data_IF_688347818896
#
_entry.id   IF_688347818896
#
_cell.length_a   1.000
_cell.length_b   1.000
_cell.length_c   1.000
_cell.angle_alpha   90.00
_cell.angle_beta   90.00
_cell.angle_gamma   90.00
#
_symmetry.space_group_name_H-M   'P 1'
#
loop_
_entity.id
_entity.type
_entity.pdbx_description
1 polymer ?
#
# COMPACT_ATOMS: atom_id res chain seq x y z
N UNK A 1 -65.53 64.59 4.76
CA UNK A 1 -64.43 64.94 4.26
C UNK A 1 -63.75 63.08 4.30
N UNK A 2 -64.12 62.59 2.74
CA UNK A 2 -63.29 61.64 2.24
C UNK A 2 -61.99 61.92 1.95
N UNK A 3 -60.89 61.20 2.95
CA UNK A 3 -59.62 61.46 2.43
C UNK A 3 -59.10 60.59 1.69
N UNK A 4 -58.89 60.95 0.13
CA UNK A 4 -58.35 59.73 -0.52
C UNK A 4 -56.84 59.51 -0.01
N UNK A 5 -56.84 58.31 0.12
CA UNK A 5 -55.45 57.99 -0.06
C UNK A 5 -54.84 57.74 -1.49
N UNK A 6 -53.58 58.13 -1.59
CA UNK A 6 -53.01 58.01 -2.95
C UNK A 6 -52.07 57.03 -2.80
N UNK A 7 -52.28 56.14 -3.69
CA UNK A 7 -51.72 54.92 -4.12
C UNK A 7 -50.30 54.98 -4.76
N UNK A 8 -49.14 55.17 -4.20
CA UNK A 8 -47.73 55.22 -4.99
C UNK A 8 -47.72 53.62 -5.73
N UNK A 9 -47.36 54.13 -6.81
CA UNK A 9 -46.60 52.83 -8.03
C UNK A 9 -45.50 52.46 -7.65
N UNK A 10 -45.48 50.76 -7.57
CA UNK A 10 -44.45 50.85 -7.21
C UNK A 10 -43.10 50.89 -7.99
N UNK A 11 -41.82 51.24 -7.96
CA UNK A 11 -40.78 52.12 -8.91
C UNK A 11 -40.35 50.09 -9.25
N UNK A 12 -40.08 50.22 -10.77
CA UNK A 12 -39.48 48.92 -11.24
C UNK A 12 -37.89 48.80 -10.77
N UNK A 13 -37.55 47.80 -10.07
CA UNK A 13 -36.43 47.39 -9.78
C UNK A 13 -35.51 46.56 -11.12
N UNK A 14 -34.87 47.55 -11.50
CA UNK A 14 -33.71 47.41 -12.42
C UNK A 14 -33.04 46.00 -12.29
N UNK A 15 -33.24 44.69 -12.98
CA UNK A 15 -32.66 43.60 -13.07
C UNK A 15 -31.30 44.17 -13.73
N UNK A 16 -30.31 44.36 -13.30
CA UNK A 16 -28.64 44.27 -13.94
C UNK A 16 -27.95 42.54 -13.64
N UNK A 17 -28.68 42.31 -14.91
CA UNK A 17 -27.82 40.48 -14.97
C UNK A 17 -26.72 40.76 -14.61
N UNK A 18 -25.88 40.15 -13.26
CA UNK A 18 -24.88 39.92 -13.29
C UNK A 18 -23.99 39.37 -14.38
N UNK A 19 -23.13 39.79 -15.14
CA UNK A 19 -22.55 38.87 -16.25
C UNK A 19 -21.74 37.81 -15.33
N UNK A 20 -21.69 36.48 -15.73
CA UNK A 20 -21.01 35.29 -15.38
C UNK A 20 -19.62 35.88 -15.96
N UNK A 21 -18.51 36.37 -15.25
CA UNK A 21 -17.44 36.33 -15.73
C UNK A 21 -16.98 34.83 -15.40
N UNK A 22 -16.02 34.22 -16.63
CA UNK A 22 -15.63 33.07 -16.89
C UNK A 22 -14.41 33.26 -16.04
N UNK A 23 -14.35 32.15 -14.85
CA UNK A 23 -13.77 32.00 -14.01
C UNK A 23 -12.24 31.98 -14.64
N UNK A 24 -11.53 32.91 -14.09
CA UNK A 24 -10.10 32.68 -14.65
C UNK A 24 -8.89 31.74 -13.59
N UNK A 25 -8.53 30.70 -14.77
CA UNK A 25 -7.81 29.29 -14.04
C UNK A 25 -6.47 29.84 -13.42
N UNK A 26 -6.08 29.47 -12.30
CA UNK A 26 -4.92 30.36 -11.85
C UNK A 26 -3.82 28.80 -12.20
N UNK A 27 -2.07 29.78 -12.25
CA UNK A 27 -1.53 28.85 -12.62
C UNK A 27 -1.53 27.68 -11.74
N UNK A 28 -1.89 27.43 -10.72
CA UNK A 28 -1.67 25.96 -9.47
C UNK A 28 -2.95 25.41 -10.07
N UNK A 29 -3.83 25.92 -10.60
CA UNK A 29 -5.13 25.14 -11.35
C UNK A 29 -4.63 24.20 -12.53
N UNK A 30 -4.28 25.37 -13.37
CA UNK A 30 -3.60 25.05 -14.60
C UNK A 30 -2.55 23.78 -14.47
N UNK A 31 -1.24 24.16 -13.56
CA UNK A 31 -0.89 22.60 -13.07
C UNK A 31 -1.41 21.80 -12.79
N UNK A 32 -2.61 21.30 -11.54
CA UNK A 32 -3.09 20.37 -10.97
C UNK A 32 -4.08 19.65 -12.97
N UNK A 33 -4.67 20.09 -13.39
CA UNK A 33 -5.12 19.72 -14.55
C UNK A 33 -4.16 19.31 -15.60
N UNK A 34 -2.96 19.84 -15.87
CA UNK A 34 -1.90 19.56 -16.51
C UNK A 34 -0.99 17.96 -16.10
N UNK A 35 -1.08 17.76 -14.47
CA UNK A 35 -1.18 16.65 -13.92
C UNK A 35 -1.69 15.61 -14.08
N UNK A 36 -2.76 16.06 -14.67
CA UNK A 36 -3.82 14.77 -14.30
C UNK A 36 -3.82 14.38 -15.48
N UNK A 37 -3.82 15.27 -16.64
CA UNK A 37 -3.52 14.87 -18.44
C UNK A 37 -2.09 13.78 -18.88
N UNK A 38 -1.24 13.95 -17.76
CA UNK A 38 -0.09 13.52 -17.82
C UNK A 38 0.31 11.80 -17.31
N UNK A 39 -1.38 11.19 -16.72
CA UNK A 39 -1.24 10.26 -15.83
C UNK A 39 -2.27 9.48 -16.05
N UNK A 40 -3.79 10.20 -16.03
CA UNK A 40 -4.80 9.73 -16.34
C UNK A 40 -5.09 8.31 -17.46
N UNK A 41 -4.63 8.00 -18.15
CA UNK A 41 -4.32 7.81 -19.61
C UNK A 41 -4.24 5.90 -19.24
N UNK A 42 -3.09 6.30 -18.46
CA UNK A 42 -1.83 4.88 -17.41
C UNK A 42 -2.86 4.95 -15.97
N UNK A 43 -3.89 5.19 -15.83
CA UNK A 43 -5.05 4.81 -14.81
C UNK A 43 -5.85 3.90 -15.43
N UNK A 44 -6.26 2.49 -15.04
CA UNK A 44 -7.25 1.37 -15.36
C UNK A 44 -7.81 1.09 -14.60
N UNK A 45 -9.04 0.18 -14.89
CA UNK A 45 -9.97 -0.04 -14.33
C UNK A 45 -9.57 -1.43 -14.18
N UNK A 46 -9.56 -2.31 -12.80
CA UNK A 46 -9.39 -3.80 -12.55
C UNK A 46 -10.75 -4.28 -12.08
N UNK A 47 -11.17 -5.47 -12.88
CA UNK A 47 -12.30 -5.71 -12.77
C UNK A 47 -11.65 -7.54 -12.55
N UNK A 48 -12.22 -8.03 -11.34
CA UNK A 48 -11.75 -9.12 -10.89
C UNK A 48 -13.53 -10.08 -11.20
N UNK A 49 -13.07 -11.25 -11.82
CA UNK A 49 -14.34 -12.22 -12.39
C UNK A 49 -14.17 -13.60 -11.38
N UNK A 50 -15.42 -14.14 -10.65
CA UNK A 50 -15.16 -15.12 -10.19
C UNK A 50 -15.94 -15.81 -10.76
N UNK A 51 -15.97 -17.40 -11.31
CA UNK A 51 -16.47 -18.62 -11.95
C UNK A 51 -17.71 -18.66 -11.17
N UNK A 52 -18.99 -18.30 -11.16
CA UNK A 52 -20.12 -18.99 -10.36
C UNK A 52 -20.01 -20.56 -10.82
N UNK A 53 -20.92 -21.13 -9.59
CA UNK A 53 -21.08 -22.39 -9.50
C UNK A 53 -22.05 -22.79 -11.03
N UNK A 54 -22.70 -22.44 -11.63
CA UNK A 54 -23.45 -22.54 -12.86
C UNK A 54 -22.67 -22.09 -14.27
N UNK A 55 -21.39 -21.67 -13.69
CA UNK A 55 -20.58 -21.52 -15.23
C UNK A 55 -20.47 -20.56 -15.86
N UNK A 56 -21.21 -19.04 -15.27
CA UNK A 56 -21.16 -17.68 -15.53
C UNK A 56 -20.09 -16.79 -14.48
N UNK A 57 -18.95 -16.19 -15.23
CA UNK A 57 -18.60 -14.91 -14.23
C UNK A 57 -19.30 -14.53 -13.83
N UNK A 58 -19.07 -13.83 -12.62
CA UNK A 58 -19.75 -12.62 -11.64
C UNK A 58 -18.90 -11.88 -11.36
N UNK A 59 -18.83 -10.54 -11.70
CA UNK A 59 -17.85 -9.83 -11.04
C UNK A 59 -17.95 -9.38 -9.57
N UNK A 60 -17.22 -9.58 -8.86
CA UNK A 60 -17.02 -9.70 -7.59
C UNK A 60 -16.19 -8.79 -6.80
N UNK A 61 -15.54 -7.91 -7.89
CA UNK A 61 -14.98 -6.17 -6.84
C UNK A 61 -14.56 -6.08 -8.27
N UNK A 62 -14.06 -4.57 -8.12
CA UNK A 62 -13.39 -3.48 -8.93
C UNK A 62 -12.52 -2.40 -8.30
N UNK A 63 -11.11 -2.27 -8.75
CA UNK A 63 -10.54 -1.34 -8.51
C UNK A 63 -9.63 -0.51 -9.57
N UNK A 64 -8.72 0.07 -9.25
CA UNK A 64 -8.03 0.85 -10.14
C UNK A 64 -6.56 0.33 -10.54
N UNK A 65 -5.86 0.38 -10.53
CA UNK A 65 -4.42 0.04 -11.53
C UNK A 65 -3.83 1.13 -12.33
N UNK A 66 -2.25 0.68 -12.00
CA UNK A 66 -1.58 1.86 -12.92
C UNK A 66 -0.63 1.41 -13.99
N UNK A 67 -0.68 1.36 -15.44
CA UNK A 67 0.30 1.05 -16.39
C UNK A 67 1.70 1.84 -15.85
N UNK A 68 2.51 0.95 -15.57
CA UNK A 68 3.85 2.15 -15.21
C UNK A 68 5.22 0.72 -16.12
N UNK A 69 4.86 0.56 -17.15
CA UNK A 69 5.72 -0.27 -18.31
C UNK A 69 5.18 -0.80 -19.27
N UNK A 70 5.78 -0.53 -20.46
CA UNK A 70 5.66 -1.23 -21.76
C UNK A 70 6.89 -1.75 -22.43
N UNK A 71 6.98 -3.25 -22.62
CA UNK A 71 7.57 -3.48 -23.47
C UNK A 71 7.18 -4.60 -24.45
N UNK A 72 7.65 -4.60 -25.81
CA UNK A 72 7.35 -5.55 -26.67
C UNK A 72 5.41 -5.48 -26.79
N UNK A 73 5.40 -6.36 -26.70
CA UNK A 73 3.86 -6.71 -27.29
C UNK A 73 2.98 -6.51 -25.39
N UNK A 74 3.67 -6.13 -24.51
CA UNK A 74 3.39 -6.43 -23.23
C UNK A 74 3.15 -4.99 -22.64
N UNK A 75 2.23 -4.94 -21.52
CA UNK A 75 2.27 -3.64 -20.81
C UNK A 75 2.18 -4.42 -19.66
N UNK A 76 2.24 -3.64 -18.27
CA UNK A 76 2.31 -3.82 -17.33
C UNK A 76 2.05 -3.09 -16.03
N UNK A 77 1.06 -3.78 -15.71
CA UNK A 77 -0.12 -3.00 -14.37
C UNK A 77 0.27 -3.32 -13.10
N UNK A 78 0.19 -2.52 -11.96
CA UNK A 78 0.20 -2.72 -10.31
C UNK A 78 -0.87 -2.21 -10.18
N UNK A 79 -1.40 -3.02 -9.08
CA UNK A 79 -2.66 -2.56 -8.41
C UNK A 79 -2.65 -3.30 -7.38
N UNK A 80 -3.76 -2.84 -6.22
CA UNK A 80 -3.46 -4.12 -5.14
C UNK A 80 -4.13 -5.24 -5.38
N UNK A 81 -3.46 -5.81 -3.91
CA UNK A 81 -3.58 -7.29 -3.90
C UNK A 81 -4.95 -7.94 -3.95
N UNK A 82 -5.71 -7.35 -2.66
CA UNK A 82 -6.98 -7.47 -2.60
C UNK A 82 -7.87 -7.07 -3.93
N UNK A 83 -7.54 -6.34 -4.79
CA UNK A 83 -8.27 -6.18 -6.06
C UNK A 83 -8.71 -7.18 -6.72
N UNK A 84 -7.17 -8.48 -6.84
CA UNK A 84 -7.17 -9.38 -7.80
C UNK A 84 -7.31 -10.67 -7.11
N UNK A 85 -7.53 -10.38 -5.65
CA UNK A 85 -7.44 -11.82 -4.62
C UNK A 85 -8.57 -13.02 -5.33
N UNK A 86 -8.30 -13.90 -5.26
CA UNK A 86 -9.45 -15.16 -5.64
C UNK A 86 -10.05 -15.17 -7.06
N UNK A 87 -9.25 -14.04 -8.09
CA UNK A 87 -9.83 -13.65 -9.32
C UNK A 87 -9.70 -15.04 -9.87
N UNK A 88 -10.66 -16.03 -10.65
CA UNK A 88 -10.67 -16.57 -11.74
C UNK A 88 -10.42 -16.33 -13.07
N UNK A 89 -10.57 -14.80 -13.61
CA UNK A 89 -10.31 -13.97 -14.54
C UNK A 89 -10.27 -12.89 -14.44
N UNK A 90 -9.56 -11.42 -14.49
CA UNK A 90 -8.63 -10.34 -14.48
C UNK A 90 -9.58 -9.68 -15.75
N UNK A 91 -9.95 -8.53 -16.00
CA UNK A 91 -9.89 -7.54 -16.85
C UNK A 91 -9.49 -6.19 -16.80
N UNK A 92 -8.90 -5.70 -17.58
CA UNK A 92 -8.24 -4.42 -17.72
C UNK A 92 -8.61 -3.44 -18.50
N UNK A 93 -9.55 -2.19 -18.06
CA UNK A 93 -10.38 -1.50 -18.83
C UNK A 93 -9.74 -0.58 -18.94
N UNK A 94 -9.03 0.23 -20.03
CA UNK A 94 -8.28 1.48 -20.43
C UNK A 94 -9.12 2.58 -20.38
N UNK A 95 -8.75 4.08 -20.62
CA UNK A 95 -9.50 4.90 -19.92
C UNK A 95 -10.77 5.21 -21.47
N UNK A 96 -10.47 4.98 -22.61
CA UNK A 96 -10.81 4.89 -23.77
C UNK A 96 -12.04 3.81 -23.35
N UNK A 97 -11.88 3.07 -22.63
CA UNK A 97 -13.69 1.86 -22.21
C UNK A 97 -12.93 0.39 -22.91
N UNK A 98 -11.94 0.44 -23.81
CA UNK A 98 -11.16 -0.76 -24.20
C UNK A 98 -10.83 -2.33 -23.09
N UNK A 99 -11.53 -3.10 -23.06
CA UNK A 99 -11.45 -3.96 -21.91
C UNK A 99 -10.90 -4.93 -22.89
N UNK A 100 -9.60 -5.47 -21.63
CA UNK A 100 -8.49 -6.08 -22.29
C UNK A 100 -8.36 -7.19 -21.21
N UNK A 101 -7.73 -8.73 -21.40
CA UNK A 101 -7.94 -9.70 -20.35
C UNK A 101 -6.45 -9.72 -20.23
N UNK A 102 -6.55 -9.57 -18.65
CA UNK A 102 -5.13 -9.56 -17.97
C UNK A 102 -4.71 -11.05 -17.11
N UNK A 103 -3.15 -11.11 -17.26
CA UNK A 103 -2.66 -12.11 -16.72
C UNK A 103 -2.46 -11.85 -15.45
N UNK A 104 -2.17 -12.59 -14.21
CA UNK A 104 -1.27 -12.33 -12.95
C UNK A 104 0.08 -12.50 -13.16
N UNK A 105 0.96 -11.44 -13.29
CA UNK A 105 2.67 -12.15 -13.11
C UNK A 105 2.74 -12.57 -11.44
N UNK A 106 2.46 -11.52 -10.73
CA UNK A 106 2.86 -12.62 -9.26
C UNK A 106 1.19 -11.15 -8.45
N UNK A 107 1.50 -11.51 -6.86
CA UNK A 107 1.13 -10.88 -6.01
C UNK A 107 2.06 -11.08 -4.35
N UNK A 108 1.47 -10.28 -3.96
CA UNK A 108 2.17 -9.73 -2.53
C UNK A 108 1.01 -9.25 -1.80
N UNK A 109 0.42 -10.61 -0.84
CA UNK A 109 -0.45 -9.84 0.34
C UNK A 109 0.36 -9.15 1.48
N UNK A 110 1.36 -9.23 1.95
CA UNK A 110 1.87 -8.58 2.66
C UNK A 110 2.19 -7.14 2.54
N UNK A 111 2.41 -6.38 0.98
CA UNK A 111 2.49 -5.09 0.95
C UNK A 111 1.25 -4.63 0.12
N UNK A 112 0.36 -5.49 -0.09
CA UNK A 112 -1.05 -5.22 -1.01
C UNK A 112 -1.14 -5.43 -2.10
N UNK A 113 0.31 -5.79 -3.05
CA UNK A 113 0.44 -5.62 -4.35
C UNK A 113 -0.10 -6.97 -5.31
N UNK A 114 -0.16 -6.17 -6.57
CA UNK A 114 -0.40 -7.08 -7.51
C UNK A 114 0.16 -6.76 -8.93
N UNK A 115 1.25 -7.13 -9.82
CA UNK A 115 1.09 -7.05 -11.04
C UNK A 115 0.55 -7.84 -12.31
N UNK A 116 0.10 -7.03 -13.14
CA UNK A 116 -0.38 -7.65 -14.29
C UNK A 116 0.31 -7.66 -15.58
N UNK A 117 0.03 -8.22 -16.28
CA UNK A 117 0.47 -8.12 -17.77
C UNK A 117 -0.94 -7.65 -18.77
N UNK A 118 -0.83 -6.94 -19.77
CA UNK A 118 -2.22 -7.05 -20.69
C UNK A 118 -1.29 -6.68 -22.18
N UNK A 119 -2.00 -6.94 -23.31
CA UNK A 119 -1.64 -6.72 -24.53
C UNK A 119 -1.19 -5.07 -24.65
N UNK A 120 -0.25 -4.89 -25.11
CA UNK A 120 0.31 -2.97 -25.22
C UNK A 120 -0.56 -2.62 -26.48
N UNK A 121 -1.03 -3.19 -27.27
CA UNK A 121 -1.35 -2.71 -28.41
C UNK A 121 -2.16 -1.42 -28.59
N UNK A 122 -3.08 -0.98 -27.54
CA UNK A 122 -3.80 -0.19 -27.24
C UNK A 122 -3.25 0.89 -26.39
N UNK A 123 -2.42 0.77 -25.55
CA UNK A 123 -1.60 1.24 -24.60
C UNK A 123 -1.18 2.54 -25.26
N UNK A 124 -1.25 3.94 -24.77
CA UNK A 124 -1.01 5.11 -25.23
C UNK A 124 -0.34 5.69 -24.15
N UNK A 125 -0.53 5.17 -23.02
CA UNK A 125 0.26 5.99 -22.14
C UNK A 125 0.90 5.24 -20.61
N UNK A 126 2.48 5.55 -20.22
CA UNK A 126 2.26 4.85 -19.00
C UNK A 126 2.56 6.08 -18.42
N UNK A 127 2.71 5.81 -17.25
CA UNK A 127 2.88 6.88 -15.42
C UNK A 127 4.32 7.17 -15.01
N UNK A 128 4.98 7.99 -15.76
CA UNK A 128 5.81 8.33 -15.01
C UNK A 128 6.60 8.18 -13.59
N UNK A 129 7.09 7.55 -12.92
CA UNK A 129 7.79 7.04 -12.03
C UNK A 129 8.06 8.96 -11.47
N UNK A 130 7.88 8.92 -10.01
CA UNK A 130 7.94 9.80 -9.06
C UNK A 130 9.28 9.34 -7.95
N UNK A 131 9.96 10.41 -7.14
CA UNK A 131 10.55 10.09 -6.36
C UNK A 131 9.79 10.29 -4.85
N UNK A 132 9.41 8.72 -4.16
CA UNK A 132 8.84 9.12 -2.74
C UNK A 132 9.51 9.58 -1.81
N UNK A 133 10.55 9.79 -1.25
CA UNK A 133 11.46 9.89 -1.00
C UNK A 133 11.70 11.11 -0.62
N UNK A 134 11.67 11.57 -1.31
CA UNK A 134 11.44 13.55 -1.65
C UNK A 134 10.71 14.34 -1.09
N UNK A 135 9.40 13.88 -1.09
CA UNK A 135 8.07 14.07 -0.48
C UNK A 135 8.63 14.89 1.17
N UNK A 136 7.35 16.10 0.99
CA UNK A 136 7.35 16.87 2.08
C UNK A 136 5.81 17.13 2.45
N UNK A 137 5.62 17.26 3.85
CA UNK A 137 4.33 17.21 4.28
C UNK A 137 3.94 18.90 3.91
N UNK A 138 2.64 18.94 3.08
CA UNK A 138 1.76 20.17 2.93
C UNK A 138 1.87 20.42 1.09
N UNK A 139 2.70 19.42 0.97
CA UNK A 139 2.72 19.18 -1.10
C UNK A 139 1.27 18.74 -1.73
N UNK A 140 0.86 19.20 -2.64
CA UNK A 140 -0.45 18.72 -3.36
C UNK A 140 -0.03 17.56 -3.98
N UNK A 141 -0.88 16.87 -3.52
CA UNK A 141 -1.19 15.50 -4.41
C UNK A 141 -2.20 15.58 -5.18
N UNK A 142 -2.66 14.36 -6.16
CA UNK A 142 -3.86 13.92 -6.72
C UNK A 142 -3.87 12.54 -6.59
N UNK A 143 -5.03 12.16 -6.39
CA UNK A 143 -5.15 10.33 -6.32
C UNK A 143 -6.08 10.47 -7.02
N UNK A 144 -5.91 9.61 -7.73
CA UNK A 144 -6.59 9.33 -9.11
C UNK A 144 -7.14 7.11 -9.66
N UNK A 145 -7.96 7.62 -9.49
CA UNK A 145 -8.79 5.79 -10.04
C UNK A 145 -9.90 5.90 -11.06
N UNK A 146 -10.11 4.98 -11.58
CA UNK A 146 -10.89 4.53 -12.76
C UNK A 146 -11.95 3.33 -12.28
N UNK A 147 -12.88 3.70 -11.20
CA UNK A 147 -13.41 2.73 -10.64
C UNK A 147 -14.54 1.50 -11.24
N UNK A 148 -14.76 1.89 -12.34
CA UNK A 148 -15.55 1.03 -13.00
C UNK A 148 -15.40 1.36 -15.01
N UNK A 149 -14.45 1.64 -15.31
CA UNK A 149 -14.05 1.81 -17.13
C UNK A 149 -14.89 2.42 -17.46
N UNK A 150 -16.39 2.94 -17.13
CA UNK A 150 -17.32 3.51 -17.77
C UNK A 150 -17.67 5.04 -17.43
N UNK A 151 -16.86 5.51 -16.26
CA UNK A 151 -17.03 6.75 -16.03
C UNK A 151 -15.36 7.30 -16.13
N UNK A 152 -15.02 8.21 -17.00
CA UNK A 152 -14.08 9.06 -17.06
C UNK A 152 -13.07 9.32 -15.46
N UNK A 153 -12.25 9.22 -15.07
CA UNK A 153 -10.83 8.96 -13.83
C UNK A 153 -11.71 9.70 -12.57
N UNK A 154 -11.83 9.09 -11.67
CA UNK A 154 -12.11 9.81 -10.38
C UNK A 154 -11.04 10.21 -10.22
N UNK A 155 -10.79 11.59 -9.83
CA UNK A 155 -9.54 12.73 -9.27
C UNK A 155 -10.34 13.24 -7.93
N UNK A 156 -9.11 12.93 -6.69
CA UNK A 156 -9.53 13.55 -5.78
C UNK A 156 -8.33 14.62 -5.23
N UNK A 157 -8.11 15.79 -4.71
CA UNK A 157 -6.73 16.78 -4.30
C UNK A 157 -6.86 16.69 -3.05
N UNK A 158 -5.36 16.67 -2.38
CA UNK A 158 -5.41 16.48 -1.23
C UNK A 158 -3.62 17.32 -1.07
N UNK A 159 -3.54 17.02 0.43
CA UNK A 159 -2.03 16.88 0.85
C UNK A 159 -0.94 16.17 1.25
N UNK A 160 0.49 15.97 1.07
CA UNK A 160 0.90 15.10 2.12
C UNK A 160 1.03 15.38 3.50
N UNK A 161 0.08 14.33 3.92
CA UNK A 161 0.16 14.91 5.37
C UNK A 161 1.30 14.49 6.21
N UNK A 162 1.92 13.11 6.10
CA UNK A 162 3.19 12.75 6.19
C UNK A 162 3.52 11.87 5.02
N UNK A 163 4.79 12.03 5.23
CA UNK A 163 5.53 11.42 4.63
C UNK A 163 5.72 9.74 4.93
N UNK A 164 6.05 9.60 5.70
CA UNK A 164 6.24 8.34 6.36
C UNK A 164 5.46 8.38 7.60
N UNK A 165 4.55 6.89 7.84
CA UNK A 165 3.72 7.06 8.54
C UNK A 165 4.15 5.21 8.94
N UNK A 166 4.09 4.76 10.48
CA UNK A 166 4.43 3.19 9.93
C UNK A 166 3.03 3.18 10.64
N UNK A 167 2.61 2.10 9.91
CA UNK A 167 1.25 1.67 10.27
C UNK A 167 1.01 0.31 10.31
N UNK A 168 0.49 -0.41 11.85
CA UNK A 168 0.33 -1.53 11.24
C UNK A 168 -0.54 -2.30 10.67
N UNK A 169 -0.15 -3.20 9.59
CA UNK A 169 -1.52 -4.21 9.38
C UNK A 169 -1.32 -5.88 9.33
N UNK A 170 -2.83 -6.07 9.50
CA UNK A 170 -3.19 -7.50 9.89
C UNK A 170 -3.58 -7.87 8.43
N UNK A 171 -2.39 -8.83 7.86
CA UNK A 171 -3.05 -9.30 6.53
C UNK A 171 -3.78 -10.28 6.33
N UNK A 172 -3.62 -11.40 7.60
CA UNK A 172 -4.53 -12.35 7.35
C UNK A 172 -6.06 -12.43 8.42
N UNK A 173 -6.33 -11.14 8.95
CA UNK A 173 -7.68 -10.88 9.86
C UNK A 173 -7.53 -11.47 10.45
N UNK A 174 -7.01 -11.93 11.62
CA UNK A 174 -6.97 -12.36 12.86
C UNK A 174 -7.01 -11.14 13.75
N UNK A 175 -7.08 -10.24 14.16
CA UNK A 175 -7.16 -9.24 14.69
C UNK A 175 -5.88 -9.12 15.17
N UNK A 176 -4.93 -9.27 14.95
CA UNK A 176 -2.96 -9.26 15.45
C UNK A 176 -2.64 -8.67 14.14
N UNK A 177 -1.49 -7.72 14.45
CA UNK A 177 -0.80 -6.87 13.58
C UNK A 177 0.50 -7.92 13.41
N UNK A 178 0.27 -7.93 11.72
CA UNK A 178 1.47 -9.22 11.29
C UNK A 178 2.82 -8.34 10.52
N UNK A 179 2.55 -6.89 10.68
CA UNK A 179 3.54 -6.50 10.33
C UNK A 179 3.16 -4.64 10.32
N UNK A 180 4.10 -4.04 9.85
CA UNK A 180 4.53 -2.71 10.33
C UNK A 180 4.67 -2.21 9.27
N UNK A 181 4.12 -1.52 8.05
CA UNK A 181 4.60 -0.50 6.89
C UNK A 181 4.56 0.58 7.22
N UNK A 182 5.32 1.29 6.32
CA UNK A 182 5.32 2.34 5.91
C UNK A 182 4.74 2.91 4.70
N UNK A 183 3.73 4.50 5.01
CA UNK A 183 2.71 4.61 3.84
C UNK A 183 2.81 6.26 3.95
N UNK A 184 2.55 6.71 2.90
CA UNK A 184 2.42 8.26 2.80
C UNK A 184 0.81 8.60 2.74
N UNK A 185 0.93 9.31 3.92
CA UNK A 185 -0.88 10.04 4.90
C UNK A 185 -0.99 10.70 3.91
N UNK A 186 -2.34 11.24 3.40
CA UNK A 186 -2.72 12.30 2.86
C UNK A 186 -4.53 12.25 2.94
N UNK A 187 -4.67 13.81 2.80
CA UNK A 187 -5.60 14.14 3.15
C UNK A 187 -6.85 13.91 1.94
N UNK A 188 -6.01 13.54 0.47
CA UNK A 188 -7.14 13.20 -0.50
C UNK A 188 -7.99 12.06 -0.08
N UNK A 189 -9.53 12.12 -0.43
CA UNK A 189 -10.06 10.76 -0.39
C UNK A 189 -9.64 9.73 -1.22
N UNK A 190 -9.30 8.64 -0.36
CA UNK A 190 -9.33 7.25 -0.96
C UNK A 190 -10.26 6.13 -0.88
N UNK A 191 -10.58 6.13 -1.39
CA UNK A 191 -12.27 5.58 -1.36
C UNK A 191 -12.43 3.82 -2.35
N UNK A 192 -13.31 3.16 -1.88
CA UNK A 192 -13.63 2.01 -3.07
C UNK A 192 -13.69 2.55 -4.43
N UNK A 193 -13.01 2.29 -5.60
CA UNK A 193 -12.48 2.81 -6.81
C UNK A 193 -11.72 3.14 -7.10
N UNK A 194 -10.46 4.12 -6.22
CA UNK A 194 -9.34 4.22 -6.58
C UNK A 194 -8.25 3.78 -5.82
N UNK A 195 -8.45 2.87 -4.97
CA UNK A 195 -7.78 1.41 -4.63
C UNK A 195 -6.93 0.62 -6.06
N UNK A 196 -5.22 0.62 -5.64
CA UNK A 196 -4.64 0.71 -6.56
C UNK A 196 -4.42 1.28 -7.39
N UNK A 197 -5.58 2.93 -7.81
CA UNK A 197 -4.77 3.82 -8.76
C UNK A 197 -3.44 4.64 -8.17
N UNK A 198 -3.19 5.45 -9.00
CA UNK A 198 -2.68 6.53 -8.51
C UNK A 198 -2.15 7.37 -7.41
N UNK A 199 -1.45 7.65 -6.81
CA UNK A 199 -0.99 8.91 -6.38
C UNK A 199 0.00 9.66 -6.39
N UNK A 200 -0.04 10.79 -7.21
CA UNK A 200 0.55 11.68 -7.70
C UNK A 200 1.03 12.75 -7.29
N UNK A 201 2.08 13.52 -7.73
CA UNK A 201 2.34 14.95 -7.07
C UNK A 201 1.87 15.89 -8.36
N UNK A 202 2.35 16.95 -8.63
CA UNK A 202 1.84 18.42 -9.20
C UNK A 202 2.80 18.75 -10.74
N UNK A 203 3.90 17.62 -10.61
CA UNK A 203 4.78 17.17 -12.62
C UNK A 203 3.84 16.00 -13.06
N UNK A 204 2.55 15.45 -12.54
CA UNK A 204 1.96 13.81 -12.85
C UNK A 204 3.14 12.97 -12.34
N UNK A 205 3.78 12.88 -11.78
CA UNK A 205 4.77 11.70 -11.64
C UNK A 205 3.98 10.94 -10.56
N UNK A 206 3.84 9.55 -10.85
CA UNK A 206 3.75 8.65 -10.00
C UNK A 206 4.33 8.36 -8.66
N UNK A 207 3.88 9.15 -7.40
CA UNK A 207 4.87 8.93 -6.29
C UNK A 207 4.00 7.71 -4.79
N UNK A 208 3.12 6.94 -5.11
CA UNK A 208 2.50 6.06 -4.56
C UNK A 208 1.33 5.40 -5.31
N UNK A 209 1.22 4.26 -4.78
CA UNK A 209 0.21 3.07 -5.01
C UNK A 209 -1.16 3.15 -4.06
N UNK A 210 -2.41 4.14 -4.10
CA UNK A 210 -3.72 4.20 -3.41
C UNK A 210 -3.86 2.72 -2.61
N UNK A 211 -4.21 2.35 -1.44
CA UNK A 211 -4.60 1.48 -0.65
C UNK A 211 -5.60 2.06 0.22
N UNK A 212 -6.69 1.34 0.07
CA UNK A 212 -7.73 1.44 1.11
C UNK A 212 -7.58 0.27 2.66
N UNK A 213 -7.33 -0.84 2.03
CA UNK A 213 -6.60 -2.16 3.52
C UNK A 213 -5.98 -1.52 4.03
N UNK A 214 -5.27 -0.73 4.04
CA UNK A 214 -3.85 -0.13 4.77
C UNK A 214 -4.80 1.17 5.93
N UNK A 215 -5.95 1.34 5.57
CA UNK A 215 -6.93 2.18 6.37
C UNK A 215 -7.52 1.35 7.17
N UNK A 216 -7.15 1.35 8.31
CA UNK A 216 -8.56 0.91 9.52
C UNK A 216 -9.12 1.87 10.02
N UNK A 217 -10.65 1.44 9.63
CA UNK A 217 -11.89 2.20 10.33
C UNK A 217 -11.70 3.56 10.21
N UNK A 218 -12.13 3.95 8.46
CA UNK A 218 -12.97 5.36 8.52
C UNK A 218 -12.51 6.14 9.35
N UNK A 219 -11.28 7.18 9.85
CA UNK A 219 -11.07 8.22 10.10
C UNK A 219 -11.11 9.18 8.83
N UNK A 220 -12.31 10.10 9.05
CA UNK A 220 -12.48 11.36 7.86
C UNK A 220 -11.24 12.13 7.71
N UNK A 221 -10.63 12.34 6.36
CA UNK A 221 -9.45 12.75 6.21
C UNK A 221 -8.73 12.35 6.03
N UNK A 222 -8.21 11.18 6.27
CA UNK A 222 -7.00 10.10 6.58
C UNK A 222 -7.22 8.85 5.24
N UNK A 223 -6.67 9.30 4.22
CA UNK A 223 -6.43 8.20 3.23
C UNK A 223 -4.44 8.24 3.12
N UNK A 224 -4.42 6.55 2.70
CA UNK A 224 -2.89 5.96 2.74
C UNK A 224 -2.46 5.83 1.61
N UNK A 225 -1.21 5.83 0.92
CA UNK A 225 -0.78 5.07 -0.16
C UNK A 225 0.51 4.32 0.42
N UNK A 226 0.87 3.61 -0.81
CA UNK A 226 2.18 2.80 -0.92
C UNK A 226 2.99 3.66 -1.31
N UNK A 227 4.13 3.92 -0.52
CA UNK A 227 5.29 4.45 -2.01
C UNK A 227 6.11 4.01 -2.69
N UNK A 228 5.88 4.24 -3.77
CA UNK A 228 6.24 4.47 -4.92
C UNK A 228 7.63 3.24 -5.01
N UNK A 229 8.44 3.83 -3.99
CA UNK A 229 10.08 3.62 -3.77
C UNK A 229 10.21 2.47 -2.97
N UNK A 230 9.13 2.29 -1.89
CA UNK A 230 9.12 0.74 -1.77
C UNK A 230 8.01 -0.35 -2.50
N UNK A 231 7.40 0.39 -3.34
CA UNK A 231 7.03 -0.69 -4.51
C UNK A 231 7.53 -1.11 -5.31
N UNK A 232 8.73 -0.32 -6.27
CA UNK A 232 9.15 -0.59 -7.30
C UNK A 232 9.91 -1.83 -6.80
N UNK A 233 10.55 -2.24 -5.75
CA UNK A 233 11.31 -3.59 -5.74
C UNK A 233 10.63 -4.62 -5.72
N UNK A 234 9.20 -4.26 -4.79
CA UNK A 234 8.02 -5.56 -4.63
C UNK A 234 7.99 -5.96 -6.43
N UNK A 235 7.97 -4.69 -6.85
CA UNK A 235 7.14 -5.06 -8.27
C UNK A 235 7.85 -5.59 -9.42
N UNK A 236 8.80 -5.38 -9.23
CA UNK A 236 10.09 -5.92 -10.44
C UNK A 236 10.10 -7.73 -9.39
N UNK A 237 10.15 -8.05 -8.67
CA UNK A 237 10.32 -9.48 -8.23
C UNK A 237 8.70 -10.41 -8.39
N UNK A 238 7.95 -9.44 -8.51
CA UNK A 238 6.56 -10.05 -8.86
C UNK A 238 6.88 -10.03 -10.37
N UNK A 239 7.02 -9.02 -10.98
CA UNK A 239 7.46 -9.59 -12.52
C UNK A 239 8.05 -10.28 -12.76
N UNK A 240 9.31 -10.58 -12.61
CA UNK A 240 10.15 -11.40 -12.68
C UNK A 240 10.29 -12.84 -12.30
N UNK A 241 9.95 -13.15 -10.96
CA UNK A 241 9.67 -13.99 -9.85
C UNK A 241 8.00 -14.62 -9.88
N UNK A 242 7.27 -14.04 -10.10
CA UNK A 242 5.80 -14.16 -9.83
C UNK A 242 5.82 -14.01 -8.08
N UNK A 243 6.84 -14.10 -7.39
CA UNK A 243 6.86 -13.62 -5.95
C UNK A 243 7.85 -12.93 -5.09
N UNK A 244 7.24 -12.50 -4.14
CA UNK A 244 9.03 -12.09 -3.38
C UNK A 244 9.62 -12.83 -2.40
N UNK A 245 10.89 -12.99 -2.72
CA UNK A 245 11.36 -13.93 -1.68
C UNK A 245 12.32 -13.22 -0.33
N UNK A 246 11.56 -13.19 0.44
CA UNK A 246 11.68 -12.31 1.70
C UNK A 246 12.82 -13.05 2.33
N UNK A 247 13.59 -12.13 3.28
CA UNK A 247 14.63 -13.15 3.87
C UNK A 247 14.09 -13.28 5.49
N UNK A 248 14.61 -14.89 6.34
CA UNK A 248 14.23 -14.91 7.15
C UNK A 248 15.37 -15.58 7.92
N UNK A 249 15.17 -15.50 9.27
CA UNK A 249 15.73 -16.11 10.57
C UNK A 249 15.65 -17.61 10.12
N UNK A 250 14.51 -18.76 10.11
CA UNK A 250 14.36 -19.69 10.17
C UNK A 250 14.07 -20.12 12.21
N UNK A 251 13.72 -19.30 12.81
CA UNK A 251 12.33 -19.58 13.73
C UNK A 251 11.12 -19.77 13.86
N UNK A 252 10.67 -20.11 14.49
CA UNK A 252 9.20 -20.29 15.43
C UNK A 252 8.99 -18.99 16.49
N UNK A 253 8.44 -18.47 16.63
CA UNK A 253 8.49 -17.25 17.52
C UNK A 253 6.83 -16.81 18.35
N UNK A 254 7.04 -15.99 18.95
CA UNK A 254 6.33 -15.26 19.86
C UNK A 254 6.72 -13.89 20.53
N UNK A 255 5.85 -13.36 20.63
CA UNK A 255 5.68 -11.98 21.45
C UNK A 255 5.82 -12.38 23.27
N UNK A 256 7.10 -11.48 23.65
CA UNK A 256 7.01 -12.05 24.76
C UNK A 256 6.06 -11.28 26.16
N UNK A 257 5.47 -10.80 25.09
CA UNK A 257 3.75 -9.88 25.85
C UNK A 257 3.06 -10.81 25.92
N UNK A 258 2.63 -12.36 25.19
CA UNK A 258 1.91 -13.07 24.98
C UNK A 258 2.26 -14.02 26.15
N UNK A 259 3.48 -14.72 26.66
CA UNK A 259 3.67 -15.20 28.17
C UNK A 259 2.92 -14.50 29.26
N UNK A 260 3.12 -15.10 30.60
CA UNK A 260 2.82 -14.65 31.95
C UNK A 260 3.78 -14.26 32.34
N UNK A 261 3.51 -13.36 33.61
CA UNK A 261 4.56 -13.07 34.09
C UNK A 261 5.71 -14.11 34.70
N UNK A 262 5.23 -15.25 35.16
CA UNK A 262 5.74 -16.00 35.61
C UNK A 262 6.91 -16.92 35.20
N UNK A 263 6.37 -16.95 33.91
CA UNK A 263 6.97 -17.58 32.88
C UNK A 263 8.39 -16.70 31.80
N UNK A 264 7.94 -15.30 32.19
CA UNK A 264 9.55 -14.59 32.17
C UNK A 264 10.17 -14.65 33.12
N UNK A 265 10.15 -14.43 33.88
CA UNK A 265 11.02 -14.37 35.19
C UNK A 265 11.72 -15.84 35.76
N UNK A 266 10.87 -16.78 35.52
CA UNK A 266 11.31 -17.84 35.74
C UNK A 266 11.93 -19.08 34.90
N UNK A 267 11.68 -18.90 33.83
CA UNK A 267 11.84 -19.78 32.31
C UNK A 267 12.90 -18.88 31.45
N UNK A 268 12.72 -17.79 31.06
CA UNK A 268 13.07 -17.14 30.61
C UNK A 268 14.11 -15.91 30.96
N UNK A 269 13.71 -15.76 32.49
CA UNK A 269 14.88 -14.93 33.42
C UNK A 269 15.28 -13.46 32.75
N UNK A 270 14.48 -13.04 31.99
CA UNK A 270 14.53 -11.54 31.53
C UNK A 270 14.84 -10.79 32.97
N UNK A 271 15.91 -9.45 32.59
CA UNK A 271 15.75 -8.25 33.57
C UNK A 271 14.45 -7.51 33.60
N UNK A 272 13.76 -7.08 34.51
CA UNK A 272 13.28 -6.38 34.62
C UNK A 272 12.67 -5.42 33.72
N UNK A 273 13.69 -4.79 33.32
CA UNK A 273 13.27 -3.32 32.11
C UNK A 273 13.28 -4.31 30.95
N UNK A 274 13.39 -5.67 30.29
CA UNK A 274 13.50 -6.34 28.97
C UNK A 274 11.44 -7.08 28.95
N UNK A 275 10.63 -5.57 29.17
CA UNK A 275 9.56 -6.75 28.87
C UNK A 275 8.84 -6.60 27.61
N UNK A 276 9.83 -6.04 26.19
CA UNK A 276 9.64 -6.49 24.86
C UNK A 276 10.60 -7.19 24.33
N UNK A 277 10.27 -7.94 23.43
CA UNK A 277 11.36 -8.82 22.17
C UNK A 277 10.42 -9.86 22.08
N UNK A 278 11.16 -11.12 21.16
CA UNK A 278 10.43 -12.00 20.43
C UNK A 278 11.18 -13.57 21.15
N UNK A 279 10.53 -14.25 21.70
CA UNK A 279 10.74 -15.30 22.03
C UNK A 279 11.03 -16.07 21.10
N UNK A 280 11.71 -17.56 21.24
CA UNK A 280 12.18 -18.12 19.95
C UNK A 280 11.59 -19.59 20.77
N UNK A 281 10.58 -19.54 20.62
CA UNK A 281 9.82 -21.29 20.62
C UNK A 281 10.16 -22.47 19.85
N UNK A 282 11.10 -22.51 18.72
CA UNK A 282 11.61 -23.57 17.65
C UNK A 282 12.33 -22.80 16.85
N UNK A 283 13.16 -23.74 16.24
CA UNK A 283 14.00 -23.17 15.18
C UNK A 283 13.54 -24.49 14.15
N UNK A 284 13.73 -23.82 12.96
CA UNK A 284 13.32 -24.97 11.38
C UNK A 284 15.11 -25.00 11.32
N UNK A 285 14.87 -26.56 11.68
CA UNK A 285 16.22 -27.76 10.93
C UNK A 285 17.15 -26.61 9.35
N UNK A 286 18.54 -27.13 9.88
CA UNK A 286 19.66 -26.09 9.37
C UNK A 286 19.29 -25.07 8.92
N UNK A 287 18.45 -24.09 9.73
CA UNK A 287 18.54 -22.81 9.12
C UNK A 287 19.57 -22.40 10.00
N UNK A 288 19.64 -20.16 9.36
CA UNK A 288 20.82 -19.96 9.90
C UNK A 288 20.37 -19.67 11.33
N UNK A 289 19.82 -19.55 12.19
CA UNK A 289 19.48 -19.22 13.38
C UNK A 289 20.22 -20.64 14.29
N UNK A 290 20.20 -21.56 13.53
CA UNK A 290 20.04 -22.85 14.55
C UNK A 290 21.83 -23.28 14.19
N UNK A 291 22.44 -23.40 13.02
CA UNK A 291 23.48 -22.79 12.83
C UNK A 291 24.51 -22.11 13.26
N UNK A 292 23.86 -20.40 13.77
CA UNK A 292 24.38 -19.45 14.56
C UNK A 292 23.83 -19.95 15.92
N UNK A 293 24.03 -21.18 16.44
CA UNK A 293 23.86 -21.69 17.89
C UNK A 293 22.77 -21.26 18.57
N UNK A 294 21.51 -20.28 17.93
CA UNK A 294 20.27 -19.79 18.74
C UNK A 294 19.55 -21.52 19.20
N UNK A 295 18.77 -21.20 20.49
CA UNK A 295 17.99 -21.49 21.00
C UNK A 295 16.71 -21.96 21.03
N UNK A 296 15.44 -22.64 21.17
CA UNK A 296 14.42 -22.24 21.95
C UNK A 296 14.69 -21.39 23.56
N UNK A 297 13.69 -20.25 23.72
CA UNK A 297 13.86 -19.66 25.26
C UNK A 297 14.60 -18.60 24.68
N UNK A 298 15.59 -18.20 24.03
CA UNK A 298 16.67 -17.13 23.48
C UNK A 298 15.36 -16.10 23.19
N UNK A 299 15.74 -14.48 23.72
CA UNK A 299 14.63 -13.41 23.45
C UNK A 299 15.03 -12.54 22.42
N UNK A 300 14.97 -12.17 21.72
CA UNK A 300 15.56 -11.76 20.57
C UNK A 300 14.73 -9.77 21.01
N UNK A 301 15.87 -9.00 21.22
CA UNK A 301 15.38 -7.63 21.31
C UNK A 301 16.50 -6.55 20.29
N UNK A 302 17.35 -7.09 19.05
CA UNK A 302 17.76 -6.49 18.34
C UNK A 302 18.16 -6.91 17.27
N UNK A 303 18.25 -6.28 15.91
CA UNK A 303 18.80 -6.79 15.05
C UNK A 303 19.58 -5.96 14.35
N UNK A 304 20.87 -5.85 13.98
CA UNK A 304 21.54 -4.95 13.29
C UNK A 304 21.23 -3.78 13.94
N UNK A 305 21.26 -3.60 15.69
CA UNK A 305 21.43 -1.98 16.25
C UNK A 305 20.12 -1.36 16.03
N UNK A 306 19.49 -2.09 15.41
CA UNK A 306 17.83 -1.66 15.93
C UNK A 306 17.04 -2.73 16.62
N UNK A 307 16.39 -1.86 17.39
CA UNK A 307 15.59 -2.78 18.54
C UNK A 307 14.21 -3.37 18.16
N UNK A 308 14.03 -4.51 18.71
CA UNK A 308 13.18 -5.70 18.40
C UNK A 308 11.97 -5.66 19.26
N UNK A 309 10.90 -4.92 19.33
CA UNK A 309 10.20 -4.85 20.44
C UNK A 309 8.44 -5.99 19.85
N UNK A 310 8.70 -6.40 19.20
CA UNK A 310 7.70 -7.12 18.39
C UNK A 310 7.53 -8.17 17.44
N UNK A 311 6.76 -8.82 16.91
CA UNK A 311 6.96 -9.75 15.81
C UNK A 311 6.92 -8.83 14.43
N UNK A 312 5.89 -7.56 14.55
CA UNK A 312 5.76 -6.37 13.52
C UNK A 312 7.25 -6.13 12.88
N UNK A 313 7.92 -5.76 14.21
CA UNK A 313 9.24 -4.83 14.21
C UNK A 313 10.40 -5.61 13.71
N UNK A 314 10.13 -7.19 14.02
CA UNK A 314 10.78 -8.29 13.77
C UNK A 314 10.78 -8.58 11.89
N UNK A 315 9.62 -8.41 11.45
CA UNK A 315 9.02 -8.92 9.95
C UNK A 315 9.88 -7.33 9.31
N UNK A 316 9.52 -6.12 9.88
CA UNK A 316 9.88 -4.76 9.03
C UNK A 316 11.33 -4.55 9.24
N UNK A 317 12.11 -4.69 9.76
CA UNK A 317 13.84 -4.89 9.81
C UNK A 317 14.16 -5.93 8.68
N UNK A 318 13.68 -7.12 8.77
CA UNK A 318 14.35 -8.43 7.91
C UNK A 318 13.56 -7.84 6.78
N UNK A 319 12.78 -7.39 6.24
CA UNK A 319 11.83 -7.34 5.23
C UNK A 319 12.51 -6.47 4.23
N UNK A 320 12.71 -4.97 5.03
CA UNK A 320 13.33 -3.51 4.64
C UNK A 320 14.84 -3.61 4.19
N UNK A 321 15.58 -4.16 5.46
CA UNK A 321 16.95 -3.69 5.90
C UNK A 321 17.73 -4.93 5.39
N UNK A 322 17.27 -6.06 5.23
CA UNK A 322 17.98 -7.36 5.04
C UNK A 322 17.92 -7.94 3.57
N UNK A 323 18.70 -8.76 3.12
CA UNK A 323 18.50 -9.90 1.43
C UNK A 323 18.83 -10.92 2.27
N UNK A 324 17.87 -11.89 1.33
CA UNK A 324 18.63 -13.07 1.18
C UNK A 324 20.19 -13.51 1.50
N UNK A 325 20.20 -14.48 1.97
CA UNK A 325 21.61 -14.49 1.91
C UNK A 325 22.78 -13.55 3.04
N UNK A 326 22.36 -12.97 2.97
CA UNK A 326 23.05 -11.22 4.13
C UNK A 326 23.17 -11.92 5.52
N UNK A 327 24.00 -11.60 6.18
CA UNK A 327 24.30 -12.09 7.78
C UNK A 327 24.21 -10.97 8.68
N UNK A 328 23.05 -11.32 9.35
CA UNK A 328 22.66 -9.88 10.56
C UNK A 328 23.17 -10.41 11.90
N UNK A 329 23.48 -9.20 12.30
CA UNK A 329 24.24 -9.33 13.75
C UNK A 329 22.41 -9.64 14.60
N UNK A 330 21.89 -10.85 15.61
CA UNK A 330 20.76 -10.50 16.22
C UNK A 330 21.82 -10.82 17.70
N UNK A 331 20.93 -9.90 18.24
CA UNK A 331 20.98 -9.40 20.36
C UNK A 331 19.95 -9.99 21.01
N UNK A 332 20.18 -11.12 21.88
CA UNK A 332 19.67 -11.84 22.35
C UNK A 332 19.29 -12.00 23.71
N UNK A 333 18.36 -12.27 24.90
CA UNK A 333 19.18 -12.68 26.03
C UNK A 333 18.71 -14.10 25.91
N UNK A 334 19.01 -14.96 26.65
CA UNK A 334 19.66 -16.35 27.05
C UNK A 334 19.68 -16.55 28.93
N UNK A 335 18.37 -17.13 29.49
CA UNK A 335 18.93 -17.29 30.79
C UNK A 335 18.90 -15.91 31.47
N UNK A 336 18.91 -15.23 31.12
CA UNK A 336 18.89 -13.60 31.54
C UNK A 336 20.56 -13.21 31.37
N UNK A 337 21.39 -13.74 30.27
CA UNK A 337 22.14 -12.59 30.18
C UNK A 337 22.03 -12.58 28.66
N UNK A 338 22.63 -11.17 27.86
CA UNK A 338 22.69 -10.65 26.72
C UNK A 338 23.58 -11.32 26.35
N UNK A 339 23.61 -11.68 24.90
CA UNK A 339 24.16 -12.24 23.82
C UNK A 339 24.34 -12.04 22.77
N UNK A 340 24.93 -12.23 21.17
CA UNK A 340 24.96 -12.38 20.19
C UNK A 340 24.82 -13.13 19.37
N UNK A 341 24.49 -13.36 18.38
CA UNK A 341 24.70 -14.67 16.95
C UNK A 341 24.93 -13.70 15.28
N UNK A 342 26.14 -14.28 14.74
CA UNK A 342 25.60 -13.74 13.54
C UNK A 342 25.19 -14.31 12.31
N UNK A 343 23.95 -14.43 12.17
CA UNK A 343 22.69 -15.15 11.99
C UNK A 343 22.65 -15.34 10.01
N UNK A 344 23.15 -16.25 9.34
CA UNK A 344 23.06 -15.83 7.85
C UNK A 344 21.70 -16.28 7.15
N UNK A 345 20.77 -15.18 6.89
CA UNK A 345 19.44 -15.38 6.63
C UNK A 345 19.17 -16.05 5.13
N UNK A 346 17.82 -16.77 5.05
CA UNK A 346 17.74 -18.09 4.40
C UNK A 346 16.51 -16.79 3.18
N UNK A 347 15.83 -17.60 2.28
CA UNK A 347 14.65 -17.19 1.72
C UNK A 347 13.55 -18.12 2.37
N UNK A 348 12.38 -17.45 2.49
CA UNK A 348 11.52 -18.01 3.40
C UNK A 348 11.25 -18.70 2.31
N UNK A 349 10.90 -20.01 2.33
CA UNK A 349 9.65 -20.81 1.84
C UNK A 349 8.36 -20.55 1.53
N UNK A 350 7.83 -20.89 0.26
CA UNK A 350 6.55 -19.91 -0.24
C UNK A 350 5.75 -20.89 0.50
N UNK A 351 4.89 -20.63 1.42
CA UNK A 351 3.73 -21.20 2.44
C UNK A 351 2.75 -21.91 1.19
N UNK A 352 3.22 -23.08 1.27
CA UNK A 352 2.22 -24.26 0.56
C UNK A 352 0.91 -24.26 1.07
N UNK A 353 -0.21 -23.16 0.95
CA UNK A 353 -1.42 -22.82 1.39
C UNK A 353 -2.23 -24.23 1.10
#
# INVERSE_FOLDING_TARGET
PFVRDEMTSPTPVSSTATEQTATQTTEDEADIVGAVGKTKEAVVSVTNLQSSFQGTDQETGAGSGVIYKKDGNKAYVVTNYHVVEGASRLSVTLSDGTALEAKVLGEDPTYDLAVLSIDSSKVTQVAKLGDSDTLRAGETVLAIGNPLGIFANSVTRGVISAQERTVPVDTNKDGQQDFNTEVIQTDAAINLGNSGGALINTAGQLIGINSMKIAEASVEGVGFAIPINEALPIMRDLEQNGEVVRPQLGIQIRDVQEFPSGYREDRLKLPDDVTKGIVVVGLTRNSGAEKAGMKANDVIVEINGKAIASFADLKSVLYRDAKVGETVKVTFYRGGEKQTADVKLSAQSPTVQ
#
